data_IF_490878254979
#
_entry.id   IF_490878254979
#
_cell.length_a   1.000
_cell.length_b   1.000
_cell.length_c   1.000
_cell.angle_alpha   90.00
_cell.angle_beta   90.00
_cell.angle_gamma   90.00
#
_symmetry.space_group_name_H-M   'P 1'
#
loop_
_entity.id
_entity.type
_entity.pdbx_description
1 polymer ?
#
# COMPACT_ATOMS: atom_id res chain seq x y z
N UNK A 1 -4.15 9.98 -15.30
CA UNK A 1 -4.36 9.52 -14.36
C UNK A 1 -3.99 9.60 -12.67
N UNK A 2 -4.87 9.54 -12.13
CA UNK A 2 -4.41 10.09 -10.51
C UNK A 2 -4.19 8.72 -9.66
N UNK A 3 -3.45 8.66 -8.64
CA UNK A 3 -3.17 7.56 -7.10
C UNK A 3 -2.33 8.55 -6.06
N UNK A 4 -2.54 7.80 -4.87
CA UNK A 4 -2.39 8.20 -3.76
C UNK A 4 -0.74 7.48 -3.71
N UNK A 5 0.07 8.40 -2.76
CA UNK A 5 1.63 7.47 -2.94
C UNK A 5 1.19 6.58 -1.17
N UNK A 6 2.14 6.04 -0.94
CA UNK A 6 2.38 5.53 0.46
C UNK A 6 1.94 6.22 1.91
N UNK A 7 2.37 7.96 1.50
CA UNK A 7 2.01 9.16 2.69
C UNK A 7 1.03 10.13 2.08
N UNK A 8 0.42 9.15 1.40
CA UNK A 8 -1.01 9.64 1.24
C UNK A 8 -1.30 10.82 0.27
N UNK A 9 0.32 10.82 -0.48
CA UNK A 9 0.05 12.14 -1.48
C UNK A 9 -0.32 12.02 -2.93
N UNK A 10 -1.38 12.91 -3.61
CA UNK A 10 -1.77 12.62 -4.46
C UNK A 10 -0.80 12.75 -5.54
N UNK A 11 -0.55 11.95 -6.92
CA UNK A 11 0.17 12.10 -7.55
C UNK A 11 -0.22 11.61 -8.68
N UNK A 12 -0.21 12.53 -10.00
CA UNK A 12 -0.97 12.71 -10.75
C UNK A 12 -0.11 12.41 -12.59
N UNK A 13 -0.18 11.85 -13.12
CA UNK A 13 0.46 11.46 -14.43
C UNK A 13 -0.15 10.57 -15.49
N UNK A 14 0.92 9.96 -16.65
CA UNK A 14 -0.29 10.04 -17.63
C UNK A 14 -0.52 8.86 -17.21
N UNK A 15 -1.54 7.52 -17.99
CA UNK A 15 -2.21 6.68 -17.45
C UNK A 15 -1.15 5.26 -17.94
N UNK A 16 -0.22 5.50 -19.05
CA UNK A 16 1.21 4.79 -19.01
C UNK A 16 1.93 4.67 -17.66
N UNK A 17 2.66 6.03 -17.64
CA UNK A 17 3.32 5.99 -16.33
C UNK A 17 2.61 5.82 -15.11
N UNK A 18 1.38 5.88 -14.99
CA UNK A 18 0.42 5.05 -13.44
C UNK A 18 0.38 3.35 -13.64
N UNK A 19 0.44 3.25 -14.77
CA UNK A 19 0.77 1.55 -14.70
C UNK A 19 1.77 1.03 -14.89
N UNK A 20 2.85 1.89 -14.68
CA UNK A 20 4.40 1.67 -14.18
C UNK A 20 4.76 1.56 -12.74
N UNK A 21 3.94 2.29 -11.50
CA UNK A 21 3.65 2.63 -10.28
C UNK A 21 4.13 1.00 -9.41
N UNK A 22 4.78 0.88 -8.89
CA UNK A 22 4.96 -0.08 -8.07
C UNK A 22 3.77 -0.17 -7.29
N UNK A 23 3.69 -1.32 -6.61
CA UNK A 23 2.27 -1.12 -5.40
C UNK A 23 2.91 -0.96 -4.77
N UNK A 24 3.67 -1.71 -4.02
CA UNK A 24 4.01 -0.84 -2.85
C UNK A 24 4.32 0.42 -2.39
N UNK A 25 4.27 1.11 -3.48
CA UNK A 25 4.44 2.71 -3.47
C UNK A 25 3.38 3.58 -3.54
N UNK A 26 1.74 2.55 -3.94
CA UNK A 26 0.67 3.48 -3.89
C UNK A 26 -0.04 3.12 -2.40
N UNK A 27 -0.79 3.59 -1.92
CA UNK A 27 -1.60 4.21 -0.96
C UNK A 27 -2.77 2.74 -1.34
N UNK A 28 -3.00 2.02 0.05
CA UNK A 28 -3.63 0.79 0.13
C UNK A 28 -5.11 1.26 -0.31
N UNK A 29 -5.49 0.44 -1.47
CA UNK A 29 -7.24 0.71 -1.76
C UNK A 29 -7.99 -0.16 -0.52
N UNK A 30 -7.54 -0.88 0.66
CA UNK A 30 -8.22 -1.23 1.68
C UNK A 30 -7.29 -0.79 2.97
N UNK A 31 -8.13 -0.27 3.53
CA UNK A 31 -7.10 -0.48 5.07
C UNK A 31 -6.76 -1.67 5.64
N UNK A 32 -5.95 -2.08 6.38
CA UNK A 32 -5.52 -3.13 7.39
C UNK A 32 -5.91 -3.05 9.32
N UNK A 33 -7.53 -2.73 9.40
CA UNK A 33 -7.29 -2.32 10.94
C UNK A 33 -7.66 -3.37 11.60
N UNK A 34 -6.61 -3.18 12.60
CA UNK A 34 -6.37 -4.25 13.76
C UNK A 34 -6.75 -3.49 14.99
N UNK A 35 -7.64 -4.51 15.26
CA UNK A 35 -8.63 -4.56 16.65
C UNK A 35 -8.80 -5.57 17.42
N UNK A 36 -8.70 -5.68 19.11
CA UNK A 36 -8.44 -6.42 19.51
C UNK A 36 -9.59 -7.68 19.50
N UNK A 37 -9.04 -9.26 19.22
CA UNK A 37 -9.89 -10.64 19.20
C UNK A 37 -10.19 -10.63 17.67
N UNK A 38 -9.44 -10.20 17.07
CA UNK A 38 -9.07 -10.74 15.55
C UNK A 38 -8.83 -12.10 15.53
N UNK A 39 -8.95 -12.76 14.25
CA UNK A 39 -8.72 -14.31 14.27
C UNK A 39 -7.38 -14.17 13.16
N UNK A 40 -7.12 -13.19 13.00
CA UNK A 40 -5.95 -12.75 11.48
C UNK A 40 -5.63 -11.60 12.08
N UNK A 41 -3.89 -11.37 11.61
CA UNK A 41 -3.29 -10.63 12.28
C UNK A 41 -2.55 -9.88 11.39
N UNK A 42 -3.90 -8.54 10.47
CA UNK A 42 -3.10 -7.62 9.69
C UNK A 42 -2.82 -6.46 10.04
N UNK A 43 -1.60 -6.39 8.97
CA UNK A 43 -0.60 -4.74 9.17
C UNK A 43 -0.09 -4.61 8.08
N UNK A 44 1.16 -4.25 8.75
CA UNK A 44 2.35 -4.38 8.17
C UNK A 44 3.45 -4.67 8.37
N UNK A 45 4.11 -5.22 7.02
CA UNK A 45 5.63 -5.79 7.84
C UNK A 45 6.26 -5.18 6.85
N UNK A 46 7.75 -5.38 7.26
CA UNK A 46 8.62 -4.59 6.44
C UNK A 46 9.40 -5.52 5.44
N UNK A 47 9.30 -5.36 4.51
CA UNK A 47 9.99 -6.44 3.48
C UNK A 47 11.43 -5.72 2.88
N UNK A 48 12.53 -6.60 2.98
CA UNK A 48 13.90 -5.90 2.52
C UNK A 48 13.85 -6.07 0.82
N UNK A 49 13.16 -6.35 0.62
CA UNK A 49 12.99 -6.59 -1.20
C UNK A 49 12.39 -5.53 -1.66
N UNK A 50 11.53 -4.54 -0.95
CA UNK A 50 10.82 -3.63 -1.15
C UNK A 50 11.64 -2.32 -0.54
N UNK A 51 12.45 -2.83 0.34
CA UNK A 51 13.12 -1.66 1.23
C UNK A 51 12.31 -0.58 2.16
N UNK A 52 11.14 -1.42 2.35
CA UNK A 52 9.60 -0.77 2.93
C UNK A 52 8.77 -1.83 3.56
N UNK A 53 7.66 -0.29 4.38
CA UNK A 53 6.61 -1.68 5.22
C UNK A 53 5.50 -1.69 3.84
N UNK A 54 4.97 -3.43 4.12
CA UNK A 54 4.25 -3.50 3.27
C UNK A 54 2.47 -4.18 4.25
N UNK A 55 1.78 -3.72 3.40
CA UNK A 55 0.27 -4.30 4.09
C UNK A 55 0.26 -5.91 3.61
N UNK A 56 -0.33 -6.50 4.99
CA UNK A 56 -1.12 -7.85 4.55
C UNK A 56 -2.40 -8.15 5.05
N UNK A 57 -2.76 -9.01 4.61
CA UNK A 57 -4.28 -9.47 5.25
C UNK A 57 -3.96 -11.08 5.35
N UNK A 58 -4.43 -12.13 6.52
CA UNK A 58 -4.04 -13.27 6.51
C UNK A 58 -5.67 -13.96 7.28
#
# INVERSE_FOLDING_TARGET
>A
MAWSDADGIERRTELDETASAPFEAVSPVRRFPSYRGQRNFPGLYWSATVGGHVGFES
#
